data_IF_894591068510
#
_entry.id   IF_894591068510
#
_cell.length_a   1.000
_cell.length_b   1.000
_cell.length_c   1.000
_cell.angle_alpha   90.00
_cell.angle_beta   90.00
_cell.angle_gamma   90.00
#
_symmetry.space_group_name_H-M   'P 1'
#
loop_
_entity.id
_entity.type
_entity.pdbx_description
1 polymer ?
#
# COMPACT_ATOMS: atom_id res chain seq x y z
N UNK A 1 -38.27 8.11 -26.56
CA UNK A 1 -36.66 8.99 -26.23
C UNK A 1 -35.79 8.70 -26.93
N UNK A 2 -34.92 9.27 -27.56
CA UNK A 2 -33.39 8.85 -27.80
C UNK A 2 -32.57 8.69 -26.27
N UNK A 3 -31.98 7.34 -25.95
CA UNK A 3 -31.05 7.57 -25.03
C UNK A 3 -29.91 8.44 -25.50
N UNK A 4 -29.70 9.29 -24.30
CA UNK A 4 -28.82 10.30 -24.96
C UNK A 4 -27.13 9.80 -24.68
N UNK A 5 -26.57 9.39 -25.40
CA UNK A 5 -25.45 8.62 -25.34
C UNK A 5 -24.57 9.62 -24.78
N UNK A 6 -23.79 8.71 -23.51
CA UNK A 6 -22.75 9.38 -22.41
C UNK A 6 -21.57 9.39 -23.54
N UNK A 7 -21.28 10.51 -23.76
CA UNK A 7 -19.57 10.62 -24.16
C UNK A 7 -18.32 11.28 -23.03
N UNK A 8 -17.31 10.54 -22.91
CA UNK A 8 -16.12 10.98 -22.62
C UNK A 8 -15.07 12.40 -23.02
N UNK A 9 -14.92 13.33 -22.65
CA UNK A 9 -15.02 14.80 -23.06
C UNK A 9 -13.32 14.62 -21.81
N UNK A 10 -12.43 14.58 -22.82
CA UNK A 10 -11.03 14.46 -22.56
C UNK A 10 -10.34 15.65 -23.35
N UNK A 11 -9.23 16.55 -22.45
CA UNK A 11 -8.23 17.36 -23.02
C UNK A 11 -6.78 16.87 -22.86
N UNK A 12 -6.19 16.42 -23.90
CA UNK A 12 -4.82 15.81 -23.56
C UNK A 12 -3.82 16.41 -23.44
N UNK A 13 -2.91 16.78 -22.96
CA UNK A 13 -1.13 17.30 -22.58
C UNK A 13 -0.54 16.34 -22.93
N UNK A 14 0.04 16.73 -24.32
CA UNK A 14 1.36 16.17 -24.82
C UNK A 14 2.80 17.05 -24.19
N UNK A 15 2.80 16.29 -23.57
CA UNK A 15 4.49 16.90 -23.22
C UNK A 15 5.67 15.94 -22.85
N UNK A 16 6.53 16.04 -23.25
CA UNK A 16 7.73 15.31 -22.68
C UNK A 16 9.00 15.99 -21.38
N UNK A 17 8.12 16.64 -20.80
CA UNK A 17 8.68 16.91 -19.65
C UNK A 17 8.84 16.09 -18.50
N UNK A 18 10.02 16.23 -18.12
CA UNK A 18 10.40 14.98 -16.99
C UNK A 18 9.95 15.91 -15.12
N UNK A 19 8.95 15.47 -14.96
CA UNK A 19 9.39 15.87 -13.15
C UNK A 19 9.79 14.94 -12.63
N UNK A 20 9.82 15.88 -10.98
CA UNK A 20 10.51 15.27 -10.20
C UNK A 20 9.89 13.97 -9.36
N UNK A 21 10.82 12.64 -9.25
CA UNK A 21 10.11 11.24 -9.19
C UNK A 21 9.84 11.80 -7.66
N UNK A 22 8.77 11.17 -7.74
CA UNK A 22 8.34 10.89 -5.94
C UNK A 22 8.95 9.55 -5.17
N UNK A 23 9.87 8.77 -6.10
CA UNK A 23 10.41 6.93 -5.43
C UNK A 23 12.04 7.90 -5.54
N UNK A 24 12.28 7.76 -6.27
CA UNK A 24 14.08 8.05 -7.00
C UNK A 24 14.46 9.82 -6.75
N UNK A 25 13.66 10.72 -6.49
CA UNK A 25 13.86 11.79 -6.04
C UNK A 25 14.83 12.74 -6.92
N UNK A 26 14.93 11.91 -8.17
CA UNK A 26 15.63 12.80 -9.59
C UNK A 26 14.66 13.56 -9.85
N UNK A 27 15.08 15.09 -10.17
CA UNK A 27 14.45 16.22 -10.18
C UNK A 27 13.68 16.38 -11.59
N UNK A 28 14.08 15.19 -12.62
CA UNK A 28 13.79 15.15 -13.87
C UNK A 28 13.40 13.49 -14.21
N UNK A 29 12.84 12.51 -13.51
CA UNK A 29 13.11 11.29 -13.29
C UNK A 29 11.97 10.72 -13.66
N UNK A 30 11.00 11.08 -13.53
CA UNK A 30 9.19 10.71 -13.94
C UNK A 30 8.04 11.86 -14.97
N UNK A 31 8.37 10.82 -16.52
CA UNK A 31 7.68 10.71 -17.64
C UNK A 31 6.20 9.95 -17.56
N UNK A 32 5.19 10.92 -17.85
CA UNK A 32 3.78 10.12 -18.24
C UNK A 32 3.32 11.43 -19.45
N UNK A 33 2.29 10.37 -20.09
CA UNK A 33 1.21 11.13 -20.90
C UNK A 33 0.15 11.66 -19.78
N UNK A 34 -0.77 12.65 -20.22
CA UNK A 34 -1.57 12.85 -19.60
C UNK A 34 -2.82 13.40 -20.35
N UNK A 35 -3.91 13.27 -19.70
CA UNK A 35 -4.91 14.15 -19.58
C UNK A 35 -5.96 14.91 -18.88
N UNK A 36 -6.47 15.75 -19.10
CA UNK A 36 -7.51 16.18 -18.37
C UNK A 36 -9.08 15.85 -18.52
N UNK A 37 -9.78 14.55 -17.81
CA UNK A 37 -10.96 14.42 -17.92
C UNK A 37 -12.03 15.14 -17.32
N UNK A 38 -12.77 15.90 -18.28
CA UNK A 38 -14.38 16.73 -17.65
C UNK A 38 -15.02 15.73 -17.57
N UNK A 39 -15.19 14.62 -17.80
CA UNK A 39 -16.37 13.12 -18.18
C UNK A 39 -15.69 12.21 -18.44
N UNK A 40 -15.96 11.25 -18.13
CA UNK A 40 -15.61 9.90 -18.34
C UNK A 40 -16.37 9.12 -18.45
N UNK A 41 -16.72 8.20 -19.24
CA UNK A 41 -17.78 6.64 -19.12
C UNK A 41 -16.74 5.50 -18.42
N UNK A 42 -17.62 5.26 -17.61
CA UNK A 42 -17.23 3.85 -16.87
C UNK A 42 -16.32 2.46 -17.91
N UNK A 43 -16.71 2.48 -19.00
CA UNK A 43 -16.51 1.46 -19.98
C UNK A 43 -15.04 2.47 -20.99
N UNK A 44 -14.53 3.94 -21.03
CA UNK A 44 -13.73 4.51 -21.67
C UNK A 44 -12.60 4.37 -20.89
N UNK A 45 -13.18 4.58 -19.07
CA UNK A 45 -12.07 4.05 -18.14
C UNK A 45 -11.21 2.97 -18.07
N UNK A 46 -12.48 1.99 -18.23
CA UNK A 46 -12.20 0.41 -18.05
C UNK A 46 -11.09 0.56 -19.65
N UNK A 47 -11.55 0.32 -20.32
CA UNK A 47 -10.40 0.28 -21.64
C UNK A 47 -9.29 0.87 -21.41
N UNK A 48 -9.06 2.25 -20.68
CA UNK A 48 -7.78 2.82 -20.48
C UNK A 48 -6.80 2.38 -19.23
N UNK A 49 -7.66 1.93 -18.25
CA UNK A 49 -6.87 1.20 -16.96
C UNK A 49 -6.49 0.39 -17.57
N UNK A 50 -7.42 -0.78 -18.53
CA UNK A 50 -6.45 -1.99 -19.17
C UNK A 50 -5.17 -1.85 -19.55
N UNK A 51 -5.32 -1.05 -20.51
CA UNK A 51 -4.11 -0.53 -21.38
C UNK A 51 -2.80 0.42 -20.32
N UNK A 52 -2.99 0.14 -19.43
CA UNK A 52 -1.96 0.85 -18.24
C UNK A 52 -1.88 1.98 -17.69
N UNK A 53 -3.13 2.87 -18.05
CA UNK A 53 -3.68 4.63 -17.68
C UNK A 53 -4.28 4.27 -16.12
N UNK A 54 -3.83 5.57 -15.51
CA UNK A 54 -4.61 5.56 -13.99
C UNK A 54 -5.26 7.42 -13.66
N UNK A 55 -6.07 7.31 -13.46
CA UNK A 55 -6.15 8.83 -12.64
C UNK A 55 -5.85 9.57 -11.16
N UNK A 56 -6.06 10.31 -10.79
CA UNK A 56 -5.55 10.87 -9.64
C UNK A 56 -6.78 12.12 -9.57
N UNK A 57 -7.83 12.12 -9.22
CA UNK A 57 -9.48 13.11 -9.41
C UNK A 57 -10.06 13.08 -10.86
N UNK A 58 -9.63 14.12 -11.26
CA UNK A 58 -9.82 14.21 -13.06
C UNK A 58 -8.84 14.09 -13.76
N UNK A 59 -7.70 13.91 -13.49
CA UNK A 59 -6.09 13.94 -13.98
C UNK A 59 -6.26 12.55 -14.35
N UNK A 60 -5.79 12.18 -15.97
CA UNK A 60 -5.90 10.90 -16.16
C UNK A 60 -4.38 10.44 -16.73
N UNK A 61 -3.93 9.44 -16.91
CA UNK A 61 -2.32 9.38 -17.01
C UNK A 61 -1.53 8.14 -17.22
N UNK A 62 -0.22 7.93 -18.26
CA UNK A 62 0.33 6.88 -18.82
C UNK A 62 1.35 6.74 -18.59
N UNK A 63 2.40 6.45 -17.43
CA UNK A 63 3.83 6.52 -17.45
C UNK A 63 4.43 6.30 -18.38
N UNK A 64 5.53 6.81 -19.00
CA UNK A 64 6.42 6.75 -19.83
C UNK A 64 7.70 5.64 -20.02
N UNK A 65 7.50 4.19 -19.49
CA UNK A 65 8.35 3.11 -19.01
C UNK A 65 9.96 3.27 -19.36
N UNK A 66 10.30 3.58 -20.74
CA UNK A 66 11.47 4.16 -21.10
C UNK A 66 12.08 5.29 -20.86
N UNK A 67 11.75 6.14 -20.66
CA UNK A 67 11.90 7.34 -19.94
C UNK A 67 11.77 7.36 -18.48
N UNK A 68 11.03 6.96 -17.79
CA UNK A 68 10.93 7.10 -16.23
C UNK A 68 12.32 6.23 -15.19
N UNK A 69 12.57 6.99 -14.34
CA UNK A 69 13.79 6.19 -13.47
C UNK A 69 13.34 4.98 -13.00
N UNK A 70 12.03 5.02 -12.26
CA UNK A 70 11.07 4.19 -12.05
C UNK A 70 10.48 3.65 -12.47
N UNK A 71 9.86 2.72 -13.26
CA UNK A 71 8.93 1.89 -14.14
C UNK A 71 8.38 1.61 -13.36
N UNK A 72 6.72 2.01 -13.21
CA UNK A 72 5.77 1.80 -13.11
C UNK A 72 4.73 1.23 -13.44
N UNK A 73 4.93 -0.46 -13.60
CA UNK A 73 4.52 -1.44 -14.10
C UNK A 73 2.89 -1.31 -13.56
N UNK A 74 1.92 -1.96 -14.42
CA UNK A 74 0.76 -2.14 -14.25
C UNK A 74 0.57 -3.46 -13.38
N UNK A 75 -0.41 -3.69 -12.65
CA UNK A 75 -0.40 -4.65 -11.73
C UNK A 75 -2.01 -4.98 -11.39
N UNK A 76 -2.40 -6.25 -11.54
CA UNK A 76 -3.79 -6.54 -11.34
C UNK A 76 -4.35 -8.37 -10.92
N UNK A 77 -5.12 -8.58 -10.29
CA UNK A 77 -5.21 -9.89 -9.19
C UNK A 77 -6.73 -10.35 -9.94
N UNK A 78 -6.41 -11.49 -10.75
CA UNK A 78 -8.04 -12.07 -10.77
C UNK A 78 -8.65 -12.55 -9.38
N UNK A 79 -9.84 -12.12 -8.77
CA UNK A 79 -10.18 -12.72 -7.26
C UNK A 79 -10.30 -14.04 -6.95
N UNK A 80 -10.84 -14.54 -8.22
CA UNK A 80 -11.41 -15.95 -8.25
C UNK A 80 -10.70 -16.96 -8.33
N UNK A 81 -9.01 -16.65 -8.65
CA UNK A 81 -7.86 -17.32 -8.57
C UNK A 81 -6.79 -16.86 -7.07
N UNK A 82 -7.20 -15.95 -6.48
CA UNK A 82 -6.20 -15.59 -5.49
C UNK A 82 -6.72 -16.49 -4.49
N UNK A 83 -5.39 -16.70 -3.64
CA UNK A 83 -5.33 -17.27 -2.72
C UNK A 83 -4.57 -16.75 -1.25
N UNK A 84 -5.21 -16.36 -0.06
CA UNK A 84 -4.56 -15.71 0.84
C UNK A 84 -2.84 -16.45 1.15
N UNK A 85 -2.30 -16.10 1.28
CA UNK A 85 -1.20 -15.97 1.78
C UNK A 85 -0.53 -16.29 3.21
N UNK A 86 0.86 -16.99 3.33
CA UNK A 86 0.62 -17.11 4.96
C UNK A 86 0.46 -15.80 5.47
N UNK A 87 1.57 -14.64 4.75
CA UNK A 87 1.51 -13.11 5.14
C UNK A 87 0.31 -12.68 5.11
N UNK A 88 -1.18 -12.58 4.34
CA UNK A 88 -2.35 -12.19 4.42
C UNK A 88 -2.42 -12.86 5.65
N UNK A 89 -2.61 -14.20 5.65
CA UNK A 89 -3.34 -15.04 7.08
C UNK A 89 -2.73 -14.56 8.15
N UNK A 90 -1.78 -13.84 8.75
CA UNK A 90 -0.86 -13.33 9.49
C UNK A 90 -1.55 -12.21 9.54
N UNK A 91 -1.89 -11.09 8.91
CA UNK A 91 -2.31 -9.72 8.95
C UNK A 91 -4.23 -9.86 9.36
N UNK A 92 -4.93 -10.64 8.78
CA UNK A 92 -6.02 -11.21 8.89
C UNK A 92 -6.24 -11.55 10.67
N UNK A 93 -5.38 -12.78 10.79
CA UNK A 93 -5.64 -13.10 12.49
C UNK A 93 -4.85 -11.84 12.92
N UNK A 94 -4.02 -10.84 12.80
CA UNK A 94 -4.01 -9.82 13.81
C UNK A 94 -5.18 -8.51 13.93
N UNK A 95 -5.74 -8.08 12.93
CA UNK A 95 -6.89 -7.53 12.69
C UNK A 95 -7.67 -8.27 14.00
N UNK A 96 -8.40 -9.64 13.87
CA UNK A 96 -9.40 -10.60 14.39
C UNK A 96 -8.75 -10.13 15.52
N UNK A 97 -7.63 -10.80 16.24
CA UNK A 97 -6.95 -10.75 17.54
C UNK A 97 -7.38 -8.98 18.09
N UNK A 98 -7.05 -7.83 17.54
CA UNK A 98 -7.33 -6.91 17.88
C UNK A 98 -8.86 -6.51 18.03
N UNK A 99 -9.48 -6.94 17.12
CA UNK A 99 -11.13 -6.60 17.57
C UNK A 99 -11.64 -7.69 18.60
N UNK A 100 -11.21 -9.15 18.70
CA UNK A 100 -12.12 -9.74 19.66
C UNK A 100 -11.26 -9.27 21.41
N UNK A 101 -9.95 -8.83 21.53
CA UNK A 101 -9.01 -8.52 23.17
C UNK A 101 -8.76 -7.29 23.11
N UNK A 102 -8.86 -6.25 22.11
CA UNK A 102 -7.69 -4.93 22.09
C UNK A 102 -6.43 -5.12 21.55
N UNK A 103 -5.92 -6.22 21.94
CA UNK A 103 -4.59 -5.66 21.96
C UNK A 103 -3.97 -5.53 20.45
N UNK A 104 -3.48 -4.42 19.94
CA UNK A 104 -2.44 -4.09 19.51
C UNK A 104 -1.30 -4.78 19.29
N UNK A 105 -0.51 -5.38 19.01
CA UNK A 105 0.54 -6.57 18.83
C UNK A 105 2.08 -5.21 18.38
N UNK A 106 2.36 -5.43 19.52
CA UNK A 106 3.91 -4.22 19.69
C UNK A 106 4.53 -5.18 18.64
N UNK A 107 5.34 -4.55 17.73
CA UNK A 107 6.07 -5.49 16.81
C UNK A 107 6.51 -4.01 15.67
N UNK A 108 7.91 -4.80 15.16
CA UNK A 108 8.62 -3.54 14.26
C UNK A 108 7.81 -3.33 13.26
N UNK A 109 7.62 -1.95 12.45
CA UNK A 109 6.70 -1.73 11.43
C UNK A 109 7.35 -2.07 10.21
N UNK A 110 7.19 -3.63 10.06
CA UNK A 110 7.57 -3.49 8.55
C UNK A 110 6.76 -3.25 7.02
N UNK A 111 5.59 -2.49 7.91
CA UNK A 111 4.93 -2.25 6.79
C UNK A 111 4.76 -0.45 7.08
N UNK A 112 5.88 0.29 6.34
CA UNK A 112 6.07 1.43 6.29
C UNK A 112 5.06 1.76 5.11
N UNK A 113 4.76 2.68 5.50
CA UNK A 113 3.04 3.34 4.91
C UNK A 113 3.23 3.88 3.73
N UNK A 114 2.18 3.42 2.58
CA UNK A 114 2.05 2.79 1.44
C UNK A 114 2.27 4.56 0.68
N UNK A 115 2.43 5.43 0.16
CA UNK A 115 2.26 6.21 -0.33
C UNK A 115 3.59 7.01 -0.46
N UNK A 116 3.90 7.47 -2.20
CA UNK A 116 4.98 7.93 -2.81
C UNK A 116 5.13 9.25 -2.50
N UNK A 117 5.67 9.90 -1.16
CA UNK A 117 6.01 11.60 -0.89
C UNK A 117 6.71 10.88 0.84
N UNK A 118 7.60 10.46 0.61
CA UNK A 118 8.83 10.52 1.80
C UNK A 118 9.30 11.69 1.55
N UNK A 119 9.71 12.38 2.68
CA UNK A 119 10.56 13.24 2.91
C UNK A 119 11.39 12.95 4.14
N UNK A 120 12.38 13.62 4.63
CA UNK A 120 13.21 12.89 6.06
C UNK A 120 14.65 12.81 5.07
N UNK A 121 15.60 12.49 5.76
CA UNK A 121 16.41 14.08 6.40
C UNK A 121 18.12 14.22 6.01
N UNK A 122 18.58 15.63 5.87
CA UNK A 122 19.54 16.18 5.87
C UNK A 122 19.84 17.02 7.12
N UNK A 123 21.41 16.55 7.49
CA UNK A 123 21.49 17.91 8.30
C UNK A 123 21.45 19.38 8.22
N UNK A 124 21.16 20.02 9.33
CA UNK A 124 21.56 21.16 9.57
C UNK A 124 22.08 22.51 8.92
N UNK A 125 21.82 23.36 8.20
CA UNK A 125 23.01 24.95 8.77
C UNK A 125 21.60 25.91 7.93
N UNK A 126 22.00 27.13 9.02
CA UNK A 126 21.42 28.14 9.65
C UNK A 126 20.57 29.27 8.23
N UNK A 127 20.38 30.30 8.30
CA UNK A 127 19.66 30.74 7.25
C UNK A 127 20.30 32.57 7.06
N UNK A 128 20.33 33.16 6.09
CA UNK A 128 20.50 34.73 5.72
C UNK A 128 20.20 34.66 4.07
N UNK A 129 18.89 35.92 4.54
CA UNK A 129 18.38 36.92 3.02
C UNK A 129 19.63 36.72 2.26
N UNK A 130 18.98 37.29 0.89
CA UNK A 130 17.23 37.57 0.86
C UNK A 130 17.24 37.87 -1.18
N UNK A 131 16.07 38.18 -1.51
CA UNK A 131 15.01 38.66 -1.38
C UNK A 131 13.98 38.73 -2.53
N UNK A 132 12.82 39.15 -3.34
CA UNK A 132 12.07 38.89 -4.58
C UNK A 132 12.64 40.38 -5.76
N UNK A 133 12.22 39.82 -6.77
CA UNK A 133 12.31 41.42 -8.01
C UNK A 133 11.24 41.20 -8.87
N UNK A 134 10.79 41.83 -8.96
CA UNK A 134 9.59 42.26 -10.02
C UNK A 134 10.18 43.26 -11.29
N UNK A 135 10.22 43.13 -12.56
CA UNK A 135 10.20 43.38 -13.59
C UNK A 135 9.98 44.91 -13.93
N UNK A 136 11.08 45.84 -13.72
CA UNK A 136 10.83 46.74 -14.45
C UNK A 136 12.22 47.47 -15.30
N UNK A 137 12.30 48.91 -16.02
CA UNK A 137 13.58 49.35 -16.95
C UNK A 137 14.63 49.96 -15.94
N UNK A 138 15.79 50.37 -16.85
CA UNK A 138 17.24 50.61 -16.62
C UNK A 138 17.13 52.58 -16.72
N UNK A 139 18.16 52.52 -15.99
CA UNK A 139 18.99 53.53 -16.18
C UNK A 139 20.30 53.78 -15.13
N UNK A 140 21.87 53.66 -16.00
CA UNK A 140 23.13 54.04 -15.42
C UNK A 140 24.25 53.62 -13.93
N UNK A 141 25.13 53.50 -14.45
CA UNK A 141 25.97 52.89 -13.07
C UNK A 141 26.71 54.57 -13.05
N UNK A 142 27.58 54.82 -11.46
CA UNK A 142 28.87 53.66 -11.42
C UNK A 142 29.37 53.37 -10.08
N UNK A 143 29.98 52.05 -9.92
CA UNK A 143 30.75 51.87 -8.63
C UNK A 143 31.99 52.85 -8.16
N UNK A 144 32.33 52.73 -6.74
CA UNK A 144 32.81 51.46 -5.97
C UNK A 144 33.56 51.62 -4.64
N UNK A 145 34.26 50.43 -4.46
CA UNK A 145 34.69 50.59 -2.87
C UNK A 145 34.25 50.48 -1.78
N UNK A 146 34.79 49.68 -0.67
CA UNK A 146 36.07 49.09 -0.02
C UNK A 146 36.30 47.68 0.44
N UNK A 147 37.33 47.07 0.68
CA UNK A 147 38.39 46.40 1.70
C UNK A 147 37.54 45.60 2.93
N UNK A 148 37.60 44.56 3.27
CA UNK A 148 38.72 44.12 4.24
C UNK A 148 38.18 42.88 5.49
N UNK A 149 38.93 42.53 6.25
CA UNK A 149 40.27 41.65 6.13
C UNK A 149 39.71 40.19 7.39
N UNK A 150 41.03 39.27 7.26
CA UNK A 150 41.55 38.68 7.92
C UNK A 150 41.45 38.48 9.56
N UNK A 151 41.60 37.19 10.20
CA UNK A 151 42.25 36.15 10.13
C UNK A 151 42.34 35.19 11.71
N UNK A 152 42.45 33.99 11.64
CA UNK A 152 43.28 32.90 12.13
C UNK A 152 42.97 32.60 13.82
N UNK A 153 43.11 31.52 14.60
CA UNK A 153 43.88 30.28 14.09
C UNK A 153 44.00 29.30 15.49
N UNK A 154 43.32 27.65 15.75
CA UNK A 154 44.17 26.58 16.55
C UNK A 154 44.50 26.67 17.92
N UNK A 155 45.02 25.98 18.44
CA UNK A 155 44.56 24.73 18.89
C UNK A 155 44.06 23.93 20.27
N UNK A 156 43.77 22.54 20.79
CA UNK A 156 44.31 21.64 21.73
C UNK A 156 44.71 21.88 23.26
N UNK A 157 45.29 20.36 23.61
CA UNK A 157 44.47 19.00 24.07
C UNK A 157 44.32 18.33 25.35
N UNK A 158 44.76 17.31 26.22
CA UNK A 158 44.10 15.87 26.34
C UNK A 158 44.35 15.65 28.24
N UNK A 159 43.96 14.54 28.20
CA UNK A 159 44.30 13.87 29.25
C UNK A 159 43.47 12.45 29.67
N UNK A 160 44.08 11.49 30.32
CA UNK A 160 43.12 10.24 31.17
C UNK A 160 43.76 10.17 32.75
N UNK A 161 43.50 8.79 33.25
CA UNK A 161 43.71 7.29 33.38
C UNK A 161 43.61 6.56 34.48
N UNK A 162 43.70 5.13 34.29
CA UNK A 162 43.59 4.15 35.14
C UNK A 162 42.56 3.57 35.99
N UNK A 163 42.55 2.33 36.62
CA UNK A 163 42.06 1.28 36.94
C UNK A 163 43.12 0.31 37.63
N UNK A 164 42.67 -0.74 38.07
CA UNK A 164 41.73 -1.85 38.52
C UNK A 164 41.27 -2.17 40.15
N UNK A 165 41.32 -3.25 40.81
CA UNK A 165 41.48 -4.81 40.33
C UNK A 165 40.69 -5.77 40.01
N UNK A 166 40.42 -6.73 40.17
CA UNK A 166 39.50 -7.87 39.54
C UNK A 166 39.28 -9.12 40.17
N UNK A 167 38.16 -9.75 40.31
CA UNK A 167 38.29 -11.92 40.35
C UNK A 167 37.29 -12.48 39.34
N UNK A 168 37.56 -13.52 38.75
CA UNK A 168 36.95 -13.83 37.34
C UNK A 168 36.84 -14.91 37.51
N UNK A 169 36.23 -15.59 35.95
CA UNK A 169 36.10 -16.79 35.39
C UNK A 169 35.53 -17.09 34.18
N UNK A 170 35.77 -17.69 33.34
CA UNK A 170 35.54 -18.13 31.85
C UNK A 170 35.75 -17.48 30.81
N UNK A 171 36.70 -16.97 30.27
CA UNK A 171 35.98 -16.70 28.37
C UNK A 171 36.33 -17.78 27.98
N UNK A 172 34.77 -17.20 26.50
CA UNK A 172 35.28 -17.84 24.70
C UNK A 172 35.63 -16.37 24.10
N UNK A 173 36.98 -16.92 23.12
CA UNK A 173 37.74 -16.84 22.38
C UNK A 173 36.91 -16.14 20.68
N UNK A 174 37.42 -14.65 20.53
CA UNK A 174 36.66 -14.98 19.15
C UNK A 174 38.58 -15.26 18.26
N UNK A 175 37.86 -16.43 17.36
CA UNK A 175 39.07 -17.05 16.12
C UNK A 175 39.50 -16.14 15.43
N UNK A 176 40.78 -16.00 14.63
CA UNK A 176 41.17 -15.43 14.14
C UNK A 176 41.13 -16.03 12.75
N UNK A 177 40.88 -15.30 11.63
CA UNK A 177 40.99 -15.82 9.96
C UNK A 177 42.10 -16.30 10.02
N UNK A 178 41.95 -17.95 9.19
CA UNK A 178 42.76 -18.60 7.75
C UNK A 178 43.07 -19.62 8.32
N UNK A 179 41.91 -20.59 8.51
CA UNK A 179 42.15 -22.15 8.77
C UNK A 179 40.75 -22.52 7.58
N UNK A 180 40.45 -23.08 6.99
CA UNK A 180 39.09 -23.87 6.34
C UNK A 180 38.63 -24.97 7.23
N UNK A 181 37.46 -25.13 6.53
CA UNK A 181 36.47 -26.57 7.77
C UNK A 181 37.03 -27.49 8.22
N UNK A 182 36.83 -27.72 9.88
CA UNK A 182 37.33 -28.92 9.95
C UNK A 182 36.30 -30.40 9.55
N UNK A 183 37.18 -31.04 8.94
CA UNK A 183 36.58 -32.08 8.25
C UNK A 183 35.45 -33.46 9.54
N UNK A 184 36.61 -33.47 10.84
CA UNK A 184 36.10 -34.15 11.54
C UNK A 184 34.38 -33.60 11.90
N UNK A 185 34.30 -32.50 11.86
CA UNK A 185 32.70 -31.78 12.13
C UNK A 185 31.67 -32.03 11.41
N UNK A 186 30.73 -32.98 12.07
CA UNK A 186 29.74 -32.93 10.92
C UNK A 186 28.85 -31.73 10.56
N UNK A 187 28.46 -32.16 9.79
CA UNK A 187 28.01 -30.88 8.71
C UNK A 187 26.69 -31.03 9.16
N UNK A 188 26.46 -29.25 9.47
CA UNK A 188 24.98 -28.76 10.23
C UNK A 188 24.38 -28.80 9.10
N UNK A 189 23.40 -30.03 9.00
CA UNK A 189 22.22 -29.49 7.99
C UNK A 189 21.27 -28.44 8.28
N UNK A 190 20.96 -28.34 7.10
CA UNK A 190 20.25 -26.72 7.13
C UNK A 190 18.85 -27.22 7.83
N UNK A 191 18.42 -26.66 8.48
CA UNK A 191 16.72 -26.90 9.53
C UNK A 191 15.57 -27.16 8.81
N UNK A 192 15.75 -26.84 7.04
CA UNK A 192 14.92 -27.50 6.27
C UNK A 192 14.88 -28.91 5.88
N UNK A 193 16.20 -29.09 5.71
CA UNK A 193 16.42 -30.92 5.74
C UNK A 193 16.00 -32.16 6.63
N UNK A 194 16.72 -31.38 7.62
CA UNK A 194 15.93 -32.27 8.91
C UNK A 194 14.36 -32.51 9.06
N UNK A 195 13.45 -31.19 8.29
CA UNK A 195 12.10 -31.25 8.25
C UNK A 195 11.78 -31.82 7.16
N UNK A 196 12.29 -31.77 6.31
CA UNK A 196 11.80 -32.69 5.00
C UNK A 196 12.01 -34.22 5.42
N UNK A 197 12.96 -34.79 6.20
CA UNK A 197 13.68 -36.12 6.69
C UNK A 197 12.17 -36.43 7.42
N UNK A 198 12.08 -35.63 8.33
CA UNK A 198 11.15 -35.96 9.97
C UNK A 198 9.68 -36.29 8.87
N UNK A 199 9.20 -35.31 7.83
CA UNK A 199 8.19 -35.82 7.29
C UNK A 199 8.56 -37.08 6.34
N UNK A 200 9.16 -37.91 6.04
CA UNK A 200 8.82 -38.68 5.03
C UNK A 200 8.81 -39.93 6.53
N UNK A 201 9.58 -39.53 6.83
CA UNK A 201 9.68 -40.73 7.92
C UNK A 201 8.24 -41.06 9.14
N UNK A 202 7.49 -39.99 8.58
CA UNK A 202 5.76 -39.90 9.71
C UNK A 202 4.77 -40.59 8.32
N UNK A 203 5.28 -39.82 7.15
CA UNK A 203 4.63 -40.88 6.04
C UNK A 203 4.54 -42.67 5.98
N UNK A 204 6.09 -42.66 5.60
CA UNK A 204 6.38 -44.17 6.07
C UNK A 204 5.90 -44.75 7.71
N UNK A 205 5.68 -44.62 8.38
CA UNK A 205 5.02 -45.25 9.72
C UNK A 205 3.35 -45.14 9.34
N UNK A 206 2.94 -44.28 8.92
CA UNK A 206 1.32 -44.43 8.58
C UNK A 206 1.15 -45.11 7.38
N UNK A 207 2.00 -45.82 6.60
CA UNK A 207 2.54 -46.96 5.75
C UNK A 207 2.22 -48.63 6.48
N UNK A 208 3.43 -48.63 7.47
CA UNK A 208 3.20 -49.36 8.22
C UNK A 208 2.40 -50.07 9.10
N UNK A 209 1.16 -48.70 9.88
CA UNK A 209 0.15 -48.85 10.50
C UNK A 209 -1.00 -49.25 9.44
N UNK A 210 -0.98 -50.19 8.67
CA UNK A 210 -1.71 -50.68 7.97
C UNK A 210 -1.72 -52.26 7.89
N UNK A 211 -0.66 -52.89 7.97
CA UNK A 211 -0.77 -54.32 8.17
C UNK A 211 -0.67 -55.06 9.19
N UNK A 212 -1.80 -54.88 10.21
CA UNK A 212 -2.31 -55.88 10.89
C UNK A 212 -3.86 -56.04 10.92
N UNK A 213 -4.33 -57.46 10.41
CA UNK A 213 -5.68 -57.62 10.43
C UNK A 213 -6.30 -58.14 11.49
N UNK A 214 -7.40 -57.48 12.56
CA UNK A 214 -7.95 -58.42 13.40
C UNK A 214 -9.38 -57.46 13.23
N UNK A 215 -10.72 -58.71 13.10
CA UNK A 215 -11.85 -58.60 13.27
C UNK A 215 -12.85 -58.12 14.35
N UNK A 216 -13.52 -56.78 14.43
CA UNK A 216 -14.44 -56.27 15.13
C UNK A 216 -14.66 -55.04 14.40
N UNK A 217 -16.24 -55.21 14.04
CA UNK A 217 -16.95 -54.02 13.37
C UNK A 217 -17.56 -53.00 14.68
N UNK A 218 -17.09 -51.65 14.50
CA UNK A 218 -18.36 -50.81 15.08
C UNK A 218 -18.80 -50.11 14.08
N UNK A 219 -20.35 -49.34 14.44
CA UNK A 219 -21.03 -49.21 13.52
C UNK A 219 -20.34 -47.83 12.77
N UNK A 220 -21.12 -47.57 11.46
CA UNK A 220 -20.76 -46.44 11.36
C UNK A 220 -20.74 -45.02 11.93
N UNK A 221 -19.98 -44.13 12.55
CA UNK A 221 -20.22 -42.72 13.16
C UNK A 221 -19.64 -41.86 11.85
N UNK A 222 -20.83 -41.15 12.43
CA UNK A 222 -20.87 -40.08 10.98
C UNK A 222 -19.59 -39.12 10.47
N UNK A 223 -19.24 -38.66 9.61
CA UNK A 223 -17.96 -38.44 9.16
C UNK A 223 -17.54 -36.90 9.85
N UNK A 224 -16.55 -36.76 10.39
CA UNK A 224 -16.41 -35.36 11.38
C UNK A 224 -15.99 -34.26 10.47
N UNK A 225 -16.42 -33.40 10.94
CA UNK A 225 -16.40 -31.75 10.14
C UNK A 225 -15.08 -31.83 8.59
N UNK A 226 -15.41 -31.23 7.33
CA UNK A 226 -14.24 -31.64 6.44
C UNK A 226 -13.05 -30.78 7.11
N UNK A 227 -11.89 -30.99 6.51
CA UNK A 227 -10.56 -30.32 7.12
C UNK A 227 -10.46 -29.65 5.73
N UNK A 228 -11.50 -29.01 5.99
CA UNK A 228 -11.41 -27.66 4.46
C UNK A 228 -10.39 -26.31 5.11
N UNK A 229 -9.55 -25.75 4.30
CA UNK A 229 -8.89 -24.45 4.56
C UNK A 229 -10.07 -23.27 4.27
N UNK A 230 -9.56 -22.78 6.02
CA UNK A 230 -10.13 -21.41 5.89
C UNK A 230 -10.64 -20.53 4.63
N UNK A 231 -11.46 -19.92 4.09
CA UNK A 231 -11.34 -18.77 2.97
C UNK A 231 -11.25 -17.71 3.22
N UNK A 232 -11.26 -16.52 2.38
CA UNK A 232 -10.62 -15.22 2.95
C UNK A 232 -11.97 -15.11 3.30
N UNK A 233 -12.98 -15.22 3.15
CA UNK A 233 -14.05 -14.88 3.37
C UNK A 233 -14.57 -15.24 5.31
N UNK A 234 -14.58 -16.59 5.10
CA UNK A 234 -14.48 -16.90 6.74
C UNK A 234 -13.07 -16.32 7.82
N UNK A 235 -11.82 -15.75 7.10
CA UNK A 235 -11.32 -14.89 7.93
C UNK A 235 -11.53 -13.81 8.07
N UNK A 236 -12.87 -12.82 7.36
CA UNK A 236 -13.37 -11.52 7.16
C UNK A 236 -14.75 -11.62 8.31
N UNK A 237 -14.80 -12.55 8.36
CA UNK A 237 -16.14 -12.67 9.06
C UNK A 237 -15.83 -13.64 10.17
N UNK A 238 -14.94 -14.40 10.94
CA UNK A 238 -14.22 -15.11 11.96
C UNK A 238 -13.77 -13.96 13.28
N UNK A 239 -15.14 -13.32 13.75
CA UNK A 239 -14.79 -12.62 15.31
C UNK A 239 -15.27 -13.53 16.29
N UNK A 240 -14.64 -13.85 17.16
CA UNK A 240 -14.87 -15.02 18.15
C UNK A 240 -13.92 -14.32 19.44
N UNK A 241 -14.89 -14.49 20.88
CA UNK A 241 -16.36 -14.97 20.82
C UNK A 241 -17.51 -14.08 20.61
N UNK A 242 -18.60 -14.03 21.22
CA UNK A 242 -20.27 -13.49 20.88
C UNK A 242 -20.21 -12.24 21.24
N UNK A 243 -19.27 -11.70 22.17
CA UNK A 243 -19.26 -10.22 22.12
C UNK A 243 -17.46 -9.66 21.47
N UNK A 244 -17.33 -9.39 20.18
CA UNK A 244 -15.98 -9.02 20.11
C UNK A 244 -16.25 -7.51 20.58
N UNK A 245 -15.06 -7.03 21.32
CA UNK A 245 -13.88 -5.57 21.91
C UNK A 245 -14.53 -4.21 21.14
N UNK A 246 -14.45 -4.90 20.51
CA UNK A 246 -14.42 -3.70 18.85
C UNK A 246 -15.15 -3.91 17.85
N UNK A 247 -15.80 -3.54 17.71
CA UNK A 247 -16.87 -3.32 16.29
C UNK A 247 -16.26 -2.50 14.98
N UNK A 248 -15.70 -3.61 13.75
CA UNK A 248 -15.36 -3.05 13.02
C UNK A 248 -16.49 -2.95 11.49
N UNK A 249 -17.28 -2.01 11.38
CA UNK A 249 -17.84 -2.23 10.20
C UNK A 249 -17.05 -0.88 8.75
N UNK A 250 -17.50 -1.74 7.88
CA UNK A 250 -17.26 -1.17 6.77
C UNK A 250 -18.42 -0.65 5.70
N UNK A 251 -18.14 0.31 4.94
CA UNK A 251 -19.52 1.26 4.87
C UNK A 251 -19.17 1.20 2.82
N UNK A 252 -19.64 0.91 2.15
CA UNK A 252 -19.60 2.07 0.90
C UNK A 252 -19.97 3.03 0.50
N UNK A 253 -19.63 4.33 0.19
CA UNK A 253 -20.34 5.76 0.55
C UNK A 253 -19.88 5.71 -0.96
N UNK A 254 -20.60 6.51 -2.22
CA UNK A 254 -20.22 6.86 -3.49
C UNK A 254 -19.74 8.18 -3.32
N UNK A 255 -18.85 8.40 -3.75
CA UNK A 255 -18.34 10.06 -3.47
C UNK A 255 -18.71 10.89 -5.27
N UNK A 256 -18.94 10.45 -6.33
CA UNK A 256 -19.10 10.88 -7.62
C UNK A 256 -20.35 10.17 -8.04
N UNK A 257 -21.56 10.70 -8.57
CA UNK A 257 -21.88 12.16 -7.62
C UNK A 257 -21.88 11.85 -6.36
N UNK A 258 -21.98 12.89 -5.36
CA UNK A 258 -21.90 12.62 -3.44
C UNK A 258 -23.12 12.09 -2.81
N UNK A 259 -23.54 11.50 -2.19
CA UNK A 259 -24.33 10.25 -1.76
C UNK A 259 -24.56 11.23 -0.24
N UNK A 260 -25.86 11.01 0.25
CA UNK A 260 -25.93 11.40 1.56
C UNK A 260 -25.15 11.34 2.67
N UNK A 261 -24.27 9.97 2.72
CA UNK A 261 -23.95 9.27 3.90
C UNK A 261 -21.99 10.22 3.39
N UNK A 262 -22.20 10.01 2.02
CA UNK A 262 -20.57 10.77 1.76
C UNK A 262 -21.01 12.14 2.21
N UNK A 263 -22.10 13.01 2.12
CA UNK A 263 -21.96 14.38 2.49
C UNK A 263 -21.73 14.55 4.36
N UNK A 264 -22.40 13.15 4.84
CA UNK A 264 -22.44 13.09 6.22
C UNK A 264 -21.40 12.81 6.94
N UNK A 265 -20.28 11.83 6.43
CA UNK A 265 -19.06 11.70 6.77
C UNK A 265 -17.99 12.40 6.02
N UNK A 266 -18.00 13.34 5.22
CA UNK A 266 -16.69 14.24 4.85
C UNK A 266 -16.09 14.37 5.60
N UNK A 267 -16.52 15.57 6.88
CA UNK A 267 -15.64 15.97 7.49
C UNK A 267 -14.42 14.98 8.61
N UNK A 268 -15.08 14.14 8.78
CA UNK A 268 -14.38 13.17 9.33
C UNK A 268 -13.38 12.10 8.69
N UNK A 269 -13.69 12.30 7.13
CA UNK A 269 -12.99 11.62 6.39
C UNK A 269 -11.66 12.59 5.73
N UNK A 270 -12.46 13.74 5.65
CA UNK A 270 -11.09 14.90 5.79
C UNK A 270 -10.16 15.42 6.56
N UNK A 271 -10.60 15.04 8.12
CA UNK A 271 -9.24 15.28 9.12
C UNK A 271 -8.85 14.10 9.29
N UNK A 272 -9.32 12.66 8.82
CA UNK A 272 -8.57 11.75 9.02
C UNK A 272 -7.40 11.86 7.73
N UNK A 273 -7.65 12.09 6.37
CA UNK A 273 -6.77 12.53 5.63
C UNK A 273 -5.63 13.52 6.39
N UNK A 274 -6.11 14.40 6.79
CA UNK A 274 -4.64 15.58 7.81
C UNK A 274 -4.25 14.70 8.33
N UNK A 275 -4.79 14.30 9.32
CA UNK A 275 -3.96 13.36 10.26
C UNK A 275 -2.72 12.29 9.35
N UNK A 276 -3.53 11.66 8.76
CA UNK A 276 -2.58 10.49 7.72
C UNK A 276 -1.28 11.25 7.07
N UNK A 277 -1.58 12.56 6.67
CA UNK A 277 -0.28 13.20 5.97
C UNK A 277 0.04 13.92 7.03
N UNK A 278 0.14 14.49 7.88
CA UNK A 278 1.12 15.32 8.86
C UNK A 278 1.76 13.92 9.50
N UNK A 279 1.45 12.97 9.71
CA UNK A 279 2.15 12.01 10.51
C UNK A 279 2.82 10.70 9.62
N UNK A 280 2.51 10.83 8.28
CA UNK A 280 3.24 9.72 6.97
C UNK A 280 4.00 10.97 6.24
N UNK A 281 3.66 11.85 5.99
CA UNK A 281 4.42 12.81 4.73
C UNK A 281 5.47 13.58 5.04
N UNK A 282 4.95 14.10 6.69
CA UNK A 282 5.78 14.85 7.64
C UNK A 282 5.23 16.45 7.15
N UNK A 283 4.23 16.82 6.36
CA UNK A 283 3.69 17.91 6.50
C UNK A 283 3.82 18.41 7.72
N UNK A 284 4.23 19.84 8.00
CA UNK A 284 4.46 20.51 9.03
C UNK A 284 3.18 21.37 9.37
N UNK A 285 2.90 21.47 10.76
CA UNK A 285 1.41 21.99 11.44
C UNK A 285 0.95 23.46 10.59
N UNK A 286 2.25 24.15 11.67
CA UNK A 286 1.70 25.68 11.51
C UNK A 286 1.62 26.54 10.62
N UNK A 287 2.58 26.21 9.22
CA UNK A 287 2.10 26.48 8.29
C UNK A 287 1.00 25.87 7.55
N UNK A 288 0.34 26.86 6.72
CA UNK A 288 -0.64 25.87 5.60
C UNK A 288 1.11 25.68 4.41
N UNK A 289 1.00 23.99 4.50
CA UNK A 289 1.70 23.53 3.40
C UNK A 289 0.27 23.62 2.83
N UNK A 290 1.00 23.66 1.26
CA UNK A 290 -0.07 23.30 0.30
C UNK A 290 -1.10 22.69 0.33
N UNK A 291 -0.87 21.45 1.04
CA UNK A 291 -1.93 20.51 1.89
C UNK A 291 -3.37 21.32 3.09
N UNK A 292 -2.96 22.60 3.38
CA UNK A 292 -3.91 23.46 3.89
C UNK A 292 -4.76 24.11 3.22
N UNK A 293 -4.03 24.74 2.25
CA UNK A 293 -4.91 24.86 0.62
C UNK A 293 -5.30 24.19 0.04
N UNK A 294 -4.85 22.74 0.16
CA UNK A 294 -5.52 21.52 -0.79
C UNK A 294 -7.10 21.02 0.78
N UNK A 295 -7.34 21.87 1.29
CA UNK A 295 -8.87 21.68 1.31
C UNK A 295 -9.97 21.32 -0.47
N UNK A 296 -9.08 21.81 -0.90
CA UNK A 296 -9.33 21.70 -2.51
C UNK A 296 -9.21 20.67 -3.09
N UNK A 297 -7.52 20.24 -2.54
CA UNK A 297 -6.32 19.35 -3.18
C UNK A 297 -7.36 17.36 -2.54
N UNK A 298 -7.70 17.63 -1.40
CA UNK A 298 -8.62 16.19 -0.55
C UNK A 298 -9.73 16.04 -2.07
N UNK A 299 -10.45 17.48 -2.06
CA UNK A 299 -11.79 17.25 -2.85
C UNK A 299 -11.30 16.85 -4.54
N UNK A 300 -10.19 17.43 -5.06
CA UNK A 300 -9.87 17.57 -6.41
C UNK A 300 -9.09 16.19 -6.47
N UNK A 301 -8.33 15.50 -5.45
CA UNK A 301 -7.88 13.91 -5.77
C UNK A 301 -8.28 12.74 -5.67
N UNK A 302 -9.43 12.61 -4.50
CA UNK A 302 -9.62 11.96 -3.94
C UNK A 302 -11.38 11.56 -3.72
N UNK A 303 -12.09 12.75 -3.46
CA UNK A 303 -13.47 12.73 -4.02
C UNK A 303 -13.93 12.79 -5.22
N UNK A 304 -13.77 13.81 -6.01
CA UNK A 304 -13.61 14.39 -7.54
C UNK A 304 -13.04 13.34 -8.45
N UNK A 305 -14.54 12.74 -9.34
CA UNK A 305 -14.16 11.84 -10.13
C UNK A 305 -14.55 12.32 -11.60
N UNK A 306 -14.04 11.88 -12.47
CA UNK A 306 -14.62 12.23 -13.94
C UNK A 306 -15.34 10.89 -14.63
N UNK A 307 -15.60 10.46 -13.61
CA UNK A 307 -16.48 9.05 -13.64
C UNK A 307 -17.60 9.37 -13.74
N UNK A 308 -18.74 9.00 -14.60
CA UNK A 308 -20.15 9.14 -14.43
C UNK A 308 -20.39 7.78 -13.96
N UNK A 309 -21.98 7.99 -13.21
CA UNK A 309 -22.30 6.99 -12.66
C UNK A 309 -23.18 6.15 -13.47
N UNK A 310 -22.95 4.84 -13.40
CA UNK A 310 -23.53 4.02 -14.29
C UNK A 310 -24.69 3.05 -13.32
N UNK A 311 -26.11 2.50 -14.27
CA UNK A 311 -26.36 1.77 -13.61
C UNK A 311 -26.94 0.63 -15.12
N UNK A 312 -26.61 -0.27 -14.68
CA UNK A 312 -26.74 -1.41 -16.17
C UNK A 312 -26.97 -2.80 -15.14
N UNK A 313 -27.92 -3.67 -16.03
CA UNK A 313 -28.99 -4.75 -15.58
C UNK A 313 -27.96 -6.09 -15.29
N UNK A 314 -26.55 -6.14 -16.01
CA UNK A 314 -25.56 -6.94 -16.41
C UNK A 314 -24.80 -6.23 -15.25
N UNK A 315 -24.92 -5.28 -14.43
CA UNK A 315 -23.89 -4.56 -13.02
C UNK A 315 -23.93 -5.16 -11.54
N UNK A 316 -22.93 -4.80 -10.75
CA UNK A 316 -23.98 -4.62 -9.26
C UNK A 316 -24.82 -3.80 -8.76
N UNK A 317 -25.47 -4.22 -7.95
CA UNK A 317 -26.20 -3.13 -7.58
C UNK A 317 -26.05 -1.70 -6.72
N UNK A 318 -25.02 -1.53 -6.17
CA UNK A 318 -24.03 -0.18 -6.07
C UNK A 318 -23.91 0.42 -7.28
N UNK A 319 -23.87 0.43 -8.89
CA UNK A 319 -23.76 1.02 -9.82
C UNK A 319 -22.30 0.99 -10.16
N UNK A 320 -22.11 1.74 -11.08
CA UNK A 320 -20.06 1.90 -11.47
C UNK A 320 -19.95 3.32 -10.82
N UNK A 321 -18.96 3.41 -11.11
CA UNK A 321 -18.40 4.78 -10.57
C UNK A 321 -16.79 5.14 -9.31
N UNK A 322 -17.40 6.40 -8.85
CA UNK A 322 -16.52 6.20 -7.83
C UNK A 322 -16.87 6.09 -6.20
N UNK A 323 -15.98 5.20 -5.10
CA UNK A 323 -16.54 5.62 -3.74
C UNK A 323 -15.66 5.30 -3.32
N UNK A 324 -15.77 5.72 -1.93
CA UNK A 324 -15.20 5.33 -0.79
C UNK A 324 -15.08 4.05 0.04
N UNK A 325 -14.61 3.61 0.43
CA UNK A 325 -14.80 2.07 1.22
C UNK A 325 -14.44 2.68 2.47
N UNK A 326 -15.37 2.95 3.38
CA UNK A 326 -14.91 3.80 4.74
C UNK A 326 -14.85 2.84 6.09
N UNK A 327 -13.78 2.60 6.54
CA UNK A 327 -13.65 1.63 7.86
C UNK A 327 -14.04 2.26 9.33
N UNK A 328 -14.89 1.86 9.89
CA UNK A 328 -15.45 2.31 11.08
C UNK A 328 -15.02 1.37 12.24
N UNK A 329 -14.60 2.04 12.95
CA UNK A 329 -14.62 1.29 14.70
C UNK A 329 -15.06 1.96 15.45
N UNK A 330 -16.05 1.45 16.29
CA UNK A 330 -16.45 1.82 17.84
C UNK A 330 -17.18 3.34 17.42
N UNK A 331 -17.65 3.37 15.98
CA UNK A 331 -17.92 4.84 15.57
C UNK A 331 -17.71 5.62 14.89
N UNK A 332 -15.67 5.40 15.23
CA UNK A 332 -14.76 6.93 14.86
C UNK A 332 -13.90 5.76 13.30
N UNK A 333 -13.89 7.07 12.27
CA UNK A 333 -13.51 6.92 10.79
C UNK A 333 -11.84 6.26 11.14
N UNK A 334 -11.54 5.22 11.09
CA UNK A 334 -9.94 4.99 10.97
C UNK A 334 -9.46 4.73 9.95
N UNK A 335 -10.06 4.15 8.72
CA UNK A 335 -9.26 4.14 7.08
C UNK A 335 -10.21 4.38 5.98
N UNK A 336 -10.20 4.72 5.04
CA UNK A 336 -10.29 5.50 3.61
C UNK A 336 -10.19 4.76 2.82
N UNK A 337 -10.41 3.69 2.04
CA UNK A 337 -9.68 3.85 1.06
C UNK A 337 -10.71 4.15 -0.42
N UNK A 338 -9.85 4.73 -1.46
CA UNK A 338 -10.85 5.25 -2.75
C UNK A 338 -10.86 4.65 -3.59
N UNK A 339 -11.97 3.96 -4.22
CA UNK A 339 -12.18 2.83 -5.26
C UNK A 339 -12.89 3.46 -6.57
N UNK A 340 -12.66 2.62 -7.58
CA UNK A 340 -13.56 2.92 -8.92
C UNK A 340 -13.98 1.41 -8.63
N UNK A 341 -15.56 1.61 -9.35
CA UNK A 341 -16.11 -0.14 -9.68
C UNK A 341 -16.44 0.26 -10.78
N UNK A 342 -15.89 -0.28 -12.16
CA UNK A 342 -15.63 -0.97 -13.42
C UNK A 342 -16.40 -1.64 -13.96
N UNK A 343 -16.74 -2.19 -15.10
CA UNK A 343 -17.54 -3.12 -16.05
C UNK A 343 -16.95 -4.53 -15.97
N UNK A 344 -15.57 -4.85 -15.47
CA UNK A 344 -14.99 -6.24 -15.32
C UNK A 344 -13.82 -6.17 -14.00
N UNK A 345 -13.72 -4.99 -12.94
CA UNK A 345 -12.82 -4.55 -11.99
C UNK A 345 -13.16 -3.41 -11.08
N UNK A 346 -12.33 -3.95 -9.87
CA UNK A 346 -12.20 -2.84 -8.70
C UNK A 346 -10.91 -2.20 -8.91
N UNK A 347 -10.87 -0.94 -9.06
CA UNK A 347 -9.45 -0.10 -9.01
C UNK A 347 -9.11 0.37 -7.74
N UNK A 348 -8.11 0.48 -6.47
CA UNK A 348 -7.87 1.23 -5.58
C UNK A 348 -6.73 2.22 -5.99
N UNK A 349 -7.32 3.31 -6.06
CA UNK A 349 -7.38 4.53 -6.33
C UNK A 349 -6.01 4.96 -5.21
N UNK A 350 -6.42 5.03 -3.99
CA UNK A 350 -5.81 5.74 -2.62
C UNK A 350 -5.91 5.04 -1.28
N UNK A 351 -5.21 5.33 -0.29
CA UNK A 351 -5.97 4.43 1.06
C UNK A 351 -5.18 5.65 1.86
N UNK A 352 -6.00 5.97 2.91
CA UNK A 352 -5.34 6.42 4.37
C UNK A 352 -6.06 6.15 5.28
N UNK A 353 -5.16 6.14 6.47
CA UNK A 353 -5.67 5.61 7.84
C UNK A 353 -5.27 6.12 8.86
N UNK A 354 -5.97 6.18 10.41
CA UNK A 354 -5.12 6.81 11.61
C UNK A 354 -3.82 6.15 11.67
N UNK A 355 -3.04 6.89 12.24
CA UNK A 355 -1.42 6.61 12.44
C UNK A 355 -1.66 5.50 13.74
N UNK A 356 -2.04 5.38 14.47
CA UNK A 356 -2.64 4.40 15.59
C UNK A 356 -2.95 3.02 15.38
N UNK A 357 -3.12 2.51 14.05
CA UNK A 357 -3.51 1.53 13.97
C UNK A 357 -2.55 0.90 12.75
N UNK A 358 -1.18 2.01 12.02
CA UNK A 358 -0.65 1.23 11.49
C UNK A 358 -0.08 -0.20 11.32
N UNK A 359 -0.21 -0.27 13.06
CA UNK A 359 0.78 -1.95 13.41
C UNK A 359 -0.70 -3.27 12.75
N UNK A 360 -1.70 -2.86 12.21
CA UNK A 360 -2.70 -3.56 11.92
C UNK A 360 -2.51 -3.71 10.89
N UNK A 361 -1.52 -3.40 9.74
CA UNK A 361 -1.32 -3.26 8.67
C UNK A 361 -2.25 -3.11 7.45
N UNK A 362 -2.89 -1.80 7.34
CA UNK A 362 -4.23 -1.32 6.91
C UNK A 362 -4.14 -1.84 5.69
N UNK A 363 -2.82 -1.19 4.93
CA UNK A 363 -3.16 -1.59 3.28
C UNK A 363 -3.15 -2.81 3.11
N UNK A 364 -2.61 -3.48 3.67
CA UNK A 364 -2.76 -5.30 3.56
C UNK A 364 -3.93 -5.78 3.89
N UNK A 365 -5.08 -4.96 4.72
CA UNK A 365 -6.24 -5.48 5.25
C UNK A 365 -7.19 -5.06 4.43
N UNK A 366 -6.90 -3.76 3.96
CA UNK A 366 -8.08 -2.75 2.70
C UNK A 366 -8.40 -3.98 1.35
N UNK A 367 -6.93 -4.25 1.52
CA UNK A 367 -6.66 -5.04 -0.44
C UNK A 367 -7.25 -6.44 0.10
N UNK A 368 -7.02 -6.71 1.31
CA UNK A 368 -8.01 -8.44 1.12
C UNK A 368 -9.94 -8.47 1.53
N UNK A 369 -9.91 -7.16 2.02
CA UNK A 369 -11.39 -6.73 2.04
C UNK A 369 -11.84 -6.38 0.54
N UNK A 370 -11.38 -5.83 -0.02
CA UNK A 370 -11.38 -5.51 -1.76
C UNK A 370 -11.59 -6.28 -2.79
N UNK A 371 -10.42 -7.54 -2.23
CA UNK A 371 -11.04 -8.90 -2.64
C UNK A 371 -11.97 -9.26 -3.13
N UNK A 372 -12.14 -9.59 -0.92
CA UNK A 372 -13.44 -10.14 -0.57
C UNK A 372 -14.80 -9.38 -0.97
N UNK A 373 -14.90 -8.17 -1.56
CA UNK A 373 -15.94 -7.45 -2.23
C UNK A 373 -16.14 -7.90 -3.28
N UNK A 374 -15.08 -7.31 -4.27
CA UNK A 374 -15.18 -7.85 -5.55
C UNK A 374 -15.50 -9.57 -5.53
N UNK A 375 -15.18 -10.49 -4.62
CA UNK A 375 -15.88 -11.61 -5.60
C UNK A 375 -17.41 -11.43 -4.36
N UNK A 376 -17.59 -10.31 -3.61
CA UNK A 376 -19.88 -10.29 -3.99
C UNK A 376 -20.15 -9.59 -4.75
N UNK A 377 -19.22 -8.40 -5.43
CA UNK A 377 -19.63 -8.01 -7.02
C UNK A 377 -19.94 -9.19 -7.86
N UNK A 378 -19.25 -10.11 -8.24
CA UNK A 378 -19.08 -10.88 -8.92
C UNK A 378 -20.25 -11.96 -9.21
N UNK A 379 -21.14 -12.35 -8.33
CA UNK A 379 -22.43 -12.83 -8.27
C UNK A 379 -23.54 -11.97 -9.03
N UNK A 380 -23.54 -10.84 -8.92
CA UNK A 380 -24.35 -9.98 -9.31
C UNK A 380 -23.62 -9.85 -10.92
N UNK A 381 -22.18 -9.40 -10.84
CA UNK A 381 -21.69 -9.00 -12.67
C UNK A 381 -20.67 -10.15 -12.74
N UNK A 382 -21.08 -11.36 -13.63
CA UNK A 382 -19.88 -11.98 -14.12
C UNK A 382 -18.35 -11.65 -14.33
N UNK A 383 -18.70 -10.82 -15.19
CA UNK A 383 -17.61 -9.81 -15.78
C UNK A 383 -16.50 -9.53 -14.33
N UNK A 384 -16.56 -8.60 -13.76
CA UNK A 384 -16.28 -8.41 -12.72
C UNK A 384 -15.25 -8.93 -11.65
N UNK A 385 -13.80 -9.50 -11.96
CA UNK A 385 -13.37 -10.38 -11.45
C UNK A 385 -11.99 -9.66 -11.56
N UNK A 386 -11.46 -8.84 -11.61
CA UNK A 386 -10.28 -7.95 -11.27
C UNK A 386 -9.83 -7.13 -10.33
N UNK A 387 -9.20 -7.03 -9.49
CA UNK A 387 -8.40 -6.14 -8.30
C UNK A 387 -7.49 -5.61 -8.96
N UNK A 388 -7.73 -3.59 -9.19
CA UNK A 388 -6.61 -3.50 -9.95
C UNK A 388 -5.96 -2.61 -8.36
N UNK A 389 -4.30 -2.71 -8.22
CA UNK A 389 -3.84 -2.42 -6.96
C UNK A 389 -2.85 -1.32 -7.22
N UNK A 390 -3.17 -0.53 -8.24
CA UNK A 390 -2.58 0.91 -8.98
C UNK A 390 -1.50 0.42 -9.71
N UNK A 391 0.22 0.88 -9.22
CA UNK A 391 1.27 0.52 -9.78
C UNK A 391 2.14 -0.31 -9.32
N UNK A 392 2.80 -0.90 -9.83
CA UNK A 392 4.13 -1.97 -8.85
C UNK A 392 5.58 -1.40 -9.49
N UNK A 393 6.64 -0.98 -9.01
CA UNK A 393 7.81 -0.42 -8.98
C UNK A 393 8.98 -1.61 -8.22
N UNK A 394 9.27 -2.04 -9.14
CA UNK A 394 10.36 -3.56 -8.94
C UNK A 394 11.43 -2.69 -7.86
N UNK A 395 11.97 -1.36 -8.05
CA UNK A 395 13.48 -0.91 -7.43
C UNK A 395 12.69 -0.26 -5.94
N UNK A 396 11.26 -0.65 -5.75
CA UNK A 396 10.84 0.17 -4.50
C UNK A 396 10.14 -0.72 -3.20
N UNK A 397 11.20 -1.12 -2.23
CA UNK A 397 11.08 -2.05 -1.18
C UNK A 397 9.50 -2.37 -0.88
N UNK A 398 9.10 -0.69 -0.48
CA UNK A 398 7.57 -0.65 -0.04
C UNK A 398 6.37 -1.29 -1.29
N UNK A 399 6.74 -1.21 -2.24
CA UNK A 399 5.52 -1.96 -3.33
C UNK A 399 5.68 -3.28 -3.35
N UNK A 400 6.60 -4.16 -2.74
CA UNK A 400 6.56 -6.05 -2.59
C UNK A 400 5.45 -6.58 -1.95
N UNK A 401 4.78 -5.85 -0.93
CA UNK A 401 3.86 -6.77 -0.80
C UNK A 401 2.60 -6.75 -1.97
N UNK A 402 2.94 -5.91 -2.77
CA UNK A 402 1.79 -6.51 -3.68
C UNK A 402 1.91 -7.20 -4.88
N UNK A 403 2.95 -7.95 -4.70
CA UNK A 403 3.32 -9.28 -5.77
C UNK A 403 3.90 -10.29 -5.03
N UNK A 404 3.32 -10.48 -3.44
CA UNK A 404 3.39 -11.08 -2.54
C UNK A 404 2.53 -11.97 -2.53
N UNK A 405 1.22 -12.81 -3.30
CA UNK A 405 0.23 -13.53 -3.55
C UNK A 405 0.21 -14.01 -4.67
N UNK A 406 -0.96 -15.14 -4.84
CA UNK A 406 -1.08 -16.02 -6.02
C UNK A 406 -2.11 -15.44 -6.45
N UNK A 407 -2.15 -15.16 -8.02
CA UNK A 407 -2.92 -14.92 -8.67
C UNK A 407 -2.62 -13.73 -8.96
N UNK A 408 -1.83 -12.40 -8.40
CA UNK A 408 -1.21 -11.20 -8.99
C UNK A 408 -0.44 -11.76 -10.41
N UNK A 409 -1.06 -10.95 -11.57
CA UNK A 409 -0.65 -10.45 -13.09
C UNK A 409 0.14 -9.29 -13.09
N UNK A 410 1.57 -9.34 -13.73
CA UNK A 410 1.97 -8.03 -14.19
C UNK A 410 1.43 -7.77 -15.10
N UNK A 411 1.42 -6.39 -15.60
CA UNK A 411 0.46 -6.48 -17.16
C UNK A 411 1.96 -5.92 -17.33
N UNK A 412 2.89 -6.61 -18.42
CA UNK A 412 3.90 -5.69 -18.77
C UNK A 412 3.67 -5.81 -20.26
N UNK A 413 2.53 -5.03 -21.04
CA UNK A 413 2.44 -4.62 -22.14
C UNK A 413 3.53 -3.26 -22.97
N UNK A 414 4.04 -3.93 -23.74
CA UNK A 414 5.25 -2.70 -24.40
C UNK A 414 5.89 -2.99 -23.14
N UNK A 415 7.33 -4.32 -23.61
CA UNK A 415 8.61 -4.06 -24.41
C UNK A 415 8.27 -3.64 -26.29
N UNK A 416 8.85 -2.43 -26.28
CA UNK A 416 8.94 -2.08 -27.81
C UNK A 416 10.54 -3.99 -28.16
N UNK A 417 10.31 -4.24 -28.71
CA UNK A 417 11.08 -5.09 -29.73
C UNK A 417 12.63 -4.35 -30.27
#
# INVERSE_FOLDING_TARGET
>A
MAAGSSYSIVEYFGGDDGYRCGYCKNEKGNFSHGMWSHTMTVQDYQDLIDRGWRRSGKYVYKPIMNKTCCPQYTIRCHVLKFQPSKSHKKNLKKMNKFLSVGEIPEGQCDGEPMDSACQERGPEQDPSQLSASEVEGPIIAPTPEKEAETNSAAPEPPRQESAPPANAKASHSTPAPGVGADPNRPLCRKAKDLRKERRLQKEQRRQQEVEVPTPSAPTPTTPTTSNQPKSLEDFLSDTSPDSPLHRLEVRLVRSNPPSSEFKSSFDASYQLYKLYQMAVHKDPPDKPTESQVRGQGYRRFLCDSPLEAEMSAEGPEVGYGSFHQQYWLDGRLIAVGVIDILPSCVSSVYLYYHPDFSNLSLGVYSALREIAFIRQLQKQSPKLCHYYLGFYIHSCPKMRYKVSGGGVEIRMEEMPL
#
